data_IF_807496026468
#
_entry.id   IF_807496026468
#
_cell.length_a   1.000
_cell.length_b   1.000
_cell.length_c   1.000
_cell.angle_alpha   90.00
_cell.angle_beta   90.00
_cell.angle_gamma   90.00
#
_symmetry.space_group_name_H-M   'P 1'
#
loop_
_entity.id
_entity.type
_entity.pdbx_description
1 polymer ?
#
# COMPACT_ATOMS: atom_id res chain seq x y z
N UNK A 1 -4.76 4.57 -15.46
CA UNK A 1 -5.75 4.29 -14.63
C UNK A 1 -6.56 4.76 -13.40
N UNK A 2 -7.57 5.01 -12.84
CA UNK A 2 -7.89 5.58 -12.23
C UNK A 2 -9.17 4.90 -11.25
N UNK A 3 -9.49 4.95 -9.92
CA UNK A 3 -10.70 4.46 -9.24
C UNK A 3 -10.67 5.62 -7.79
N UNK A 4 -11.77 5.33 -7.09
CA UNK A 4 -12.41 5.72 -6.13
C UNK A 4 -12.86 4.72 -4.97
N UNK A 5 -12.81 4.66 -3.94
CA UNK A 5 -13.44 3.40 -3.05
C UNK A 5 -13.76 4.24 -1.60
N UNK A 6 -14.36 3.18 -0.86
CA UNK A 6 -14.04 3.63 0.76
C UNK A 6 -14.08 2.41 1.52
N UNK A 7 -13.09 2.78 2.32
CA UNK A 7 -13.01 1.73 3.91
C UNK A 7 -13.39 1.83 4.72
N UNK A 8 -13.40 1.14 5.54
CA UNK A 8 -13.26 0.56 7.14
C UNK A 8 -12.54 0.03 7.54
N UNK A 9 -11.51 0.55 8.66
CA UNK A 9 -10.26 0.04 9.16
C UNK A 9 -10.59 0.22 11.22
N UNK A 10 -10.45 -1.23 11.24
CA UNK A 10 -10.41 -1.23 12.77
C UNK A 10 -9.22 -1.67 13.52
N UNK A 11 -8.17 -1.21 12.30
CA UNK A 11 -6.93 -1.66 12.87
C UNK A 11 -6.02 0.13 12.57
N UNK A 12 -6.62 0.92 12.35
CA UNK A 12 -6.16 2.34 11.65
C UNK A 12 -5.05 2.34 11.08
N UNK A 13 -4.94 1.24 9.85
CA UNK A 13 -3.98 1.16 9.07
C UNK A 13 -4.62 0.66 7.46
N UNK A 14 -4.09 1.00 7.05
CA UNK A 14 -4.36 0.80 5.01
C UNK A 14 -3.15 0.24 4.79
N UNK A 15 -3.16 -1.29 3.57
CA UNK A 15 -2.01 -1.47 3.02
C UNK A 15 -2.13 -1.51 1.49
N UNK A 16 -1.43 -1.71 0.70
CA UNK A 16 -1.15 -1.28 -0.79
C UNK A 16 0.40 -2.33 -1.31
N UNK A 17 -0.01 -3.40 -1.72
CA UNK A 17 1.07 -4.30 -2.39
C UNK A 17 0.43 -5.19 -3.08
N UNK A 18 1.49 -6.06 -4.21
CA UNK A 18 1.21 -7.17 -5.32
C UNK A 18 1.07 -8.41 -4.04
N UNK A 19 -0.22 -9.28 -4.72
CA UNK A 19 -0.20 -10.52 -3.66
C UNK A 19 0.68 -11.23 -3.75
N UNK A 20 1.46 -11.70 -5.00
CA UNK A 20 2.68 -12.23 -4.80
C UNK A 20 3.90 -11.85 -3.82
N UNK A 21 4.26 -10.32 -3.72
CA UNK A 21 4.82 -9.87 -2.64
C UNK A 21 4.93 -10.51 -1.41
N UNK A 22 3.56 -11.16 -0.94
CA UNK A 22 3.38 -11.36 0.57
C UNK A 22 3.35 -13.37 0.91
N UNK A 23 3.48 -13.51 -0.28
CA UNK A 23 3.85 -15.22 -0.37
C UNK A 23 4.38 -15.46 0.67
N UNK A 24 5.47 -15.02 1.03
CA UNK A 24 6.30 -15.60 2.36
C UNK A 24 5.55 -15.36 3.21
N UNK A 25 4.53 -14.82 3.93
CA UNK A 25 4.16 -14.43 5.27
C UNK A 25 2.45 -15.17 5.15
N UNK A 26 2.20 -16.14 3.64
CA UNK A 26 0.99 -16.30 3.97
C UNK A 26 0.31 -17.17 5.41
N UNK A 27 1.27 -17.96 5.81
CA UNK A 27 1.72 -18.82 6.33
C UNK A 27 1.72 -18.34 8.19
N UNK A 28 2.12 -17.25 8.32
CA UNK A 28 2.29 -16.41 9.56
C UNK A 28 0.89 -16.66 10.12
N UNK A 29 0.52 -15.54 11.27
CA UNK A 29 -0.13 -15.24 11.95
C UNK A 29 -1.01 -14.25 11.11
N UNK A 30 -2.38 -14.25 11.35
CA UNK A 30 -3.34 -13.03 10.37
C UNK A 30 -2.90 -11.78 11.26
N UNK A 31 -2.26 -11.33 12.22
CA UNK A 31 -1.57 -10.13 12.62
C UNK A 31 -0.12 -10.13 12.89
N UNK A 32 0.91 -10.39 11.93
CA UNK A 32 2.26 -10.41 11.85
C UNK A 32 2.45 -9.41 11.54
N UNK A 33 1.91 -8.65 10.85
CA UNK A 33 2.26 -7.32 10.34
C UNK A 33 1.96 -5.84 11.68
N UNK A 34 1.30 -6.42 12.21
CA UNK A 34 1.22 -5.78 14.17
C UNK A 34 2.47 -5.57 14.63
N UNK A 35 3.43 -6.44 14.14
CA UNK A 35 4.37 -6.47 14.70
C UNK A 35 5.35 -5.51 14.19
N UNK A 36 6.39 -4.15 14.69
CA UNK A 36 6.33 -2.87 14.11
C UNK A 36 7.81 -3.26 13.53
N UNK A 37 8.67 -4.63 13.36
CA UNK A 37 9.58 -4.67 13.15
C UNK A 37 9.79 -5.41 11.55
N UNK A 38 8.67 -6.72 11.43
CA UNK A 38 8.42 -7.07 10.51
C UNK A 38 7.32 -5.92 9.81
N UNK A 39 6.57 -5.19 9.65
CA UNK A 39 5.65 -4.13 8.99
C UNK A 39 6.85 -3.37 8.62
N UNK A 40 7.82 -2.90 9.32
CA UNK A 40 9.19 -2.51 8.68
C UNK A 40 9.89 -2.75 7.74
N UNK A 41 10.09 -3.94 7.62
CA UNK A 41 11.13 -4.57 7.20
C UNK A 41 10.46 -4.76 5.25
N UNK A 42 8.85 -5.41 5.78
CA UNK A 42 8.24 -5.46 4.40
C UNK A 42 8.18 -4.22 3.85
N UNK A 43 7.74 -3.37 4.36
CA UNK A 43 7.94 -1.48 3.84
C UNK A 43 8.92 -1.12 3.13
N UNK A 44 10.47 -1.78 3.90
CA UNK A 44 11.68 -1.16 3.32
C UNK A 44 12.03 -2.34 2.28
N UNK A 45 11.51 -3.60 2.11
CA UNK A 45 11.81 -4.48 1.33
C UNK A 45 10.46 -3.92 -0.11
N UNK A 46 10.09 -3.45 -0.68
CA UNK A 46 8.78 -2.48 -1.28
C UNK A 46 8.21 -3.89 -1.16
N UNK A 47 7.59 -4.68 -0.73
CA UNK A 47 6.93 -5.68 -0.41
C UNK A 47 5.52 -5.61 -0.39
N UNK A 48 4.99 -4.38 0.70
CA UNK A 48 4.02 -3.91 1.16
C UNK A 48 3.80 -2.34 1.81
N UNK A 49 3.25 -1.89 1.14
CA UNK A 49 3.21 -0.28 2.04
C UNK A 49 1.82 -0.18 3.30
N UNK A 50 2.59 -0.35 3.88
CA UNK A 50 1.60 -0.21 5.61
C UNK A 50 1.19 1.33 5.49
N UNK A 51 0.31 1.85 5.60
CA UNK A 51 0.17 3.28 5.91
C UNK A 51 -0.98 3.34 7.29
N UNK A 52 -0.08 3.43 8.07
CA UNK A 52 -1.05 4.28 9.89
C UNK A 52 -1.84 5.35 9.67
N UNK A 53 -2.97 4.79 9.40
CA UNK A 53 -3.99 6.11 9.48
C UNK A 53 -3.69 7.15 11.17
N UNK A 54 -3.69 6.67 12.35
CA UNK A 54 -3.67 6.98 13.31
C UNK A 54 -5.09 6.80 14.16
N UNK A 55 -6.12 6.70 13.63
CA UNK A 55 -7.56 6.12 14.13
C UNK A 55 -8.13 5.34 13.11
N UNK A 56 -8.81 4.42 13.24
CA UNK A 56 -10.39 3.72 12.84
C UNK A 56 -11.21 4.49 12.41
N UNK A 57 -11.89 4.17 11.10
CA UNK A 57 -12.94 4.64 10.89
C UNK A 57 -12.89 4.57 9.62
N UNK A 58 -13.53 5.40 8.99
CA UNK A 58 -14.41 5.22 7.35
C UNK A 58 -13.33 6.56 6.64
N UNK A 59 -12.55 5.95 6.19
CA UNK A 59 -11.73 6.73 4.40
C UNK A 59 -11.85 6.55 3.38
N UNK A 60 -12.42 7.34 2.44
CA UNK A 60 -12.34 7.77 1.12
C UNK A 60 -10.75 7.78 0.78
N UNK A 61 -10.89 6.79 -0.39
CA UNK A 61 -9.52 6.52 -0.85
C UNK A 61 -9.47 6.61 -2.50
N UNK A 62 -8.64 7.82 -3.11
CA UNK A 62 -8.70 7.72 -4.25
C UNK A 62 -7.30 7.55 -4.60
N UNK A 63 -7.17 6.84 -5.81
CA UNK A 63 -5.59 6.43 -6.16
C UNK A 63 -6.06 6.26 -8.05
N UNK A 64 -4.60 7.22 -8.67
CA UNK A 64 -4.65 6.66 -10.04
C UNK A 64 -3.08 6.22 -10.42
N UNK A 65 -3.04 5.23 -11.45
CA UNK A 65 -2.12 5.05 -12.50
C UNK A 65 -1.40 6.38 -13.49
N UNK A 66 -0.18 6.89 -13.25
CA UNK A 66 -0.19 7.61 -14.36
C UNK A 66 1.20 7.16 -15.21
N UNK A 67 1.53 7.26 -16.28
CA UNK A 67 2.25 6.33 -17.40
C UNK A 67 3.65 6.97 -17.14
N UNK A 68 3.74 8.55 -16.75
CA UNK A 68 4.87 9.18 -17.11
C UNK A 68 5.63 9.26 -15.37
N UNK A 69 6.80 8.94 -15.85
CA UNK A 69 7.80 9.14 -14.05
C UNK A 69 7.55 11.06 -14.05
N UNK A 70 6.83 10.67 -12.53
CA UNK A 70 7.29 12.16 -11.87
C UNK A 70 8.51 12.72 -11.85
N UNK A 71 8.80 14.19 -12.41
CA UNK A 71 9.69 14.69 -11.44
C UNK A 71 9.90 14.55 -9.88
N UNK A 72 11.18 14.46 -9.87
CA UNK A 72 11.50 14.46 -7.67
C UNK A 72 10.74 15.81 -7.68
N UNK A 73 11.40 17.25 -8.48
CA UNK A 73 11.04 17.95 -7.64
C UNK A 73 9.16 18.86 -7.59
N UNK A 74 8.55 18.19 -8.48
CA UNK A 74 6.73 18.17 -8.57
C UNK A 74 6.37 16.81 -7.81
N UNK A 75 7.03 16.22 -7.50
CA UNK A 75 6.23 15.28 -6.80
C UNK A 75 6.48 15.38 -4.69
N UNK A 76 7.68 16.66 -4.46
CA UNK A 76 7.32 17.42 -3.29
C UNK A 76 6.11 18.42 -2.89
N UNK A 77 5.84 18.48 -3.40
CA UNK A 77 4.05 19.27 -3.56
C UNK A 77 3.33 18.63 -3.16
N UNK A 78 3.43 17.24 -3.53
CA UNK A 78 2.26 16.07 -3.96
C UNK A 78 1.60 15.21 -2.47
N UNK A 79 2.90 15.10 -1.81
CA UNK A 79 2.98 14.20 -0.51
C UNK A 79 3.89 13.56 -0.36
N UNK A 80 4.27 12.14 0.20
CA UNK A 80 5.46 11.77 0.67
C UNK A 80 5.69 10.13 -0.25
N UNK A 81 6.99 10.12 -0.78
CA UNK A 81 7.04 9.46 -1.88
C UNK A 81 7.54 7.35 -1.07
N UNK A 82 6.77 6.71 -1.51
CA UNK A 82 7.45 5.00 -0.97
C UNK A 82 7.02 4.75 -2.63
N UNK A 83 8.14 3.57 -2.05
CA UNK A 83 7.94 2.86 -3.29
C UNK A 83 7.90 1.14 -2.90
N UNK A 84 7.36 0.41 -4.32
CA UNK A 84 6.48 -0.85 -4.01
C UNK A 84 6.57 -1.83 -5.06
N UNK A 85 7.54 -3.24 -5.21
CA UNK A 85 7.82 -3.96 -5.82
C UNK A 85 6.56 -4.60 -6.51
N UNK A 86 5.85 -4.60 -7.79
CA UNK A 86 4.84 -5.53 -8.45
C UNK A 86 4.73 -6.89 -9.13
N UNK A 87 5.35 -7.74 -8.46
CA UNK A 87 6.16 -9.52 -9.14
C UNK A 87 4.84 -9.70 -9.87
N UNK A 88 3.95 -9.29 -9.89
CA UNK A 88 2.51 -10.44 -10.54
C UNK A 88 2.05 -9.42 -11.18
N UNK A 89 1.57 -8.66 -10.99
CA UNK A 89 0.42 -7.16 -11.80
C UNK A 89 -0.53 -7.28 -10.32
N UNK A 90 -1.11 -8.45 -9.93
CA UNK A 90 -2.15 -8.18 -8.58
C UNK A 90 -2.07 -8.18 -7.47
N UNK A 91 -2.58 -6.43 -7.82
CA UNK A 91 -2.23 -5.56 -6.35
C UNK A 91 -3.51 -5.08 -5.59
N UNK A 92 -4.16 -5.06 -4.77
CA UNK A 92 -4.53 -5.06 -3.16
C UNK A 92 -4.59 -3.92 -2.85
N UNK A 93 -5.15 -2.98 -2.53
CA UNK A 93 -5.34 -1.46 -1.78
C UNK A 93 -6.64 -1.93 -1.03
N UNK A 94 -6.27 -1.51 0.01
CA UNK A 94 -7.18 -1.65 1.35
C UNK A 94 -7.18 -1.13 2.68
N UNK A 95 -8.08 -1.72 3.39
CA UNK A 95 -7.82 -2.00 5.07
C UNK A 95 -6.75 -3.35 5.32
N UNK A 96 -6.02 -2.82 5.90
CA UNK A 96 -4.80 -4.08 6.74
C UNK A 96 -5.46 -5.02 6.94
N UNK A 97 -6.46 -4.87 7.62
CA UNK A 97 -7.39 -6.35 8.22
C UNK A 97 -7.73 -7.21 7.35
N UNK A 98 -7.40 -6.86 6.18
CA UNK A 98 -7.30 -8.06 4.56
C UNK A 98 -6.19 -8.50 4.52
N UNK A 99 -4.49 -8.20 5.33
CA UNK A 99 -3.67 -8.39 4.39
C UNK A 99 -3.40 -10.13 4.44
N UNK A 100 -2.62 -10.57 3.71
CA UNK A 100 -1.93 -11.65 3.44
C UNK A 100 -1.49 -12.62 4.57
N UNK A 101 -2.26 -13.53 5.41
CA UNK A 101 -1.45 -14.22 6.70
C UNK A 101 -2.57 -15.39 7.11
N UNK A 102 -2.14 -15.90 7.94
CA UNK A 102 -3.41 -16.95 8.31
C UNK A 102 -3.73 -18.02 7.33
N UNK A 103 -3.22 -18.05 6.72
CA UNK A 103 -3.81 -19.13 5.00
C UNK A 103 -4.49 -18.43 4.62
N UNK A 104 -4.97 -16.93 4.91
CA UNK A 104 -5.67 -16.04 3.86
C UNK A 104 -4.66 -14.70 2.87
N UNK A 105 -6.02 -14.35 2.04
CA UNK A 105 -5.75 -13.48 0.97
C UNK A 105 -6.81 -12.58 0.62
N UNK A 106 -6.74 -11.16 0.33
CA UNK A 106 -7.66 -10.75 0.02
C UNK A 106 -7.84 -11.04 -1.00
N UNK A 107 -9.66 -10.83 -1.42
CA UNK A 107 -10.64 -11.14 -2.07
C UNK A 107 -11.47 -10.13 -2.26
N UNK A 108 -12.45 -10.32 -3.66
CA UNK A 108 -13.53 -9.64 -3.64
C UNK A 108 -14.41 -9.17 -2.57
N UNK A 109 -14.48 -9.74 -1.62
CA UNK A 109 -15.53 -9.56 -0.54
C UNK A 109 -14.44 -8.71 0.69
N UNK A 110 -13.48 -8.14 0.26
CA UNK A 110 -12.50 -7.50 1.25
C UNK A 110 -12.79 -5.76 1.19
N UNK A 111 -12.92 -4.55 2.04
CA UNK A 111 -13.36 -3.83 1.78
C UNK A 111 -12.03 -2.78 1.25
N UNK A 112 -12.29 -2.87 -0.17
CA UNK A 112 -10.85 -2.76 -0.84
C UNK A 112 -11.23 -2.83 -2.34
N UNK A 113 -9.59 -2.49 -3.12
CA UNK A 113 -10.12 -2.99 -4.69
C UNK A 113 -8.88 -4.01 -4.88
N UNK A 114 -8.90 -4.82 -5.81
CA UNK A 114 -8.06 -5.68 -6.38
C UNK A 114 -8.17 -4.77 -7.97
N UNK A 115 -6.71 -4.67 -8.31
CA UNK A 115 -6.37 -4.40 -10.16
C UNK A 115 -5.53 -4.63 -10.86
N UNK A 116 -5.06 -4.70 -11.49
CA UNK A 116 -4.11 -5.42 -12.76
C UNK A 116 -2.90 -4.09 -12.61
N UNK A 117 -1.64 -4.33 -12.73
CA UNK A 117 -0.82 -3.64 -12.96
C UNK A 117 0.29 -4.60 -14.13
N UNK A 118 0.84 -3.51 -14.70
CA UNK A 118 2.35 -4.31 -14.97
C UNK A 118 3.17 -4.49 -14.25
N UNK A 119 4.16 -5.55 -14.50
CA UNK A 119 4.89 -6.20 -13.23
C UNK A 119 6.13 -5.65 -13.01
N UNK A 120 6.96 -4.93 -12.29
CA UNK A 120 7.78 -3.82 -12.15
C UNK A 120 7.88 -3.15 -10.89
N UNK A 121 8.59 -1.87 -11.02
CA UNK A 121 8.70 -1.36 -9.76
C UNK A 121 7.64 -0.15 -9.99
N UNK A 122 6.98 0.65 -8.85
CA UNK A 122 6.14 1.60 -8.92
C UNK A 122 6.77 2.60 -7.59
N UNK A 123 6.57 3.91 -7.98
CA UNK A 123 6.83 5.43 -7.11
C UNK A 123 5.19 5.54 -6.30
N UNK A 124 4.98 5.38 -5.83
CA UNK A 124 3.52 6.11 -4.77
C UNK A 124 3.70 7.39 -4.05
N UNK A 125 2.96 7.87 -4.57
CA UNK A 125 3.21 9.38 -4.06
C UNK A 125 1.62 9.64 -3.09
N UNK A 126 1.85 9.23 -2.36
CA UNK A 126 0.59 9.00 -0.90
C UNK A 126 0.66 11.04 -0.56
N UNK A 127 -0.39 10.77 -0.36
CA UNK A 127 -1.27 12.07 0.74
C UNK A 127 -2.57 12.17 1.21
N UNK A 128 -2.48 12.52 2.61
CA UNK A 128 -3.83 12.57 3.16
C UNK A 128 -4.61 14.01 4.02
N UNK A 129 -5.31 14.59 3.68
CA UNK A 129 -6.63 15.34 4.14
C UNK A 129 -7.62 15.12 4.68
N UNK A 130 -7.68 14.84 6.17
CA UNK A 130 -8.56 14.27 7.56
C UNK A 130 -8.46 12.72 6.97
N UNK A 131 -10.30 12.47 6.47
CA UNK A 131 -10.46 10.66 6.22
C UNK A 131 -10.08 10.82 4.51
N UNK A 132 -9.63 11.64 3.70
CA UNK A 132 -9.38 11.66 2.52
C UNK A 132 -7.59 11.15 2.48
N UNK A 133 -7.84 10.09 1.45
CA UNK A 133 -6.13 9.48 1.10
C UNK A 133 -6.30 9.37 -0.19
N UNK A 134 -5.05 9.81 -0.75
CA UNK A 134 -4.69 9.88 -2.14
C UNK A 134 -3.74 9.57 -2.63
N UNK A 135 -3.75 8.83 -3.72
CA UNK A 135 -2.24 7.69 -3.81
C UNK A 135 -1.91 7.85 -5.54
N UNK A 136 -1.06 8.37 -5.70
CA UNK A 136 -1.10 8.47 -7.61
C UNK A 136 0.55 7.52 -7.23
N UNK A 137 0.37 6.36 -8.45
CA UNK A 137 1.32 5.48 -8.62
C UNK A 137 2.00 5.80 -9.87
N UNK A 138 3.44 5.61 -9.90
CA UNK A 138 4.09 5.66 -11.46
C UNK A 138 5.51 4.94 -12.16
N UNK A 139 5.51 3.74 -12.82
CA UNK A 139 6.44 3.59 -13.09
C UNK A 139 7.70 4.17 -12.31
N UNK A 140 8.90 3.19 -11.87
CA UNK A 140 10.02 3.18 -10.98
C UNK A 140 11.10 2.38 -11.05
N UNK A 141 12.05 3.03 -11.32
CA UNK A 141 13.39 2.06 -10.98
C UNK A 141 13.73 1.37 -9.90
N UNK A 142 13.11 2.12 -8.78
CA UNK A 142 13.43 2.13 -7.18
C UNK A 142 12.08 1.02 -7.16
N UNK A 143 12.49 0.14 -6.25
CA UNK A 143 11.41 -0.94 -5.39
C UNK A 143 11.83 -1.02 -4.00
N UNK A 144 12.71 -0.59 -3.77
CA UNK A 144 12.31 -0.57 -2.25
C UNK A 144 12.87 0.98 -1.03
N UNK A 145 12.74 0.73 -0.14
CA UNK A 145 12.46 2.00 0.97
C UNK A 145 13.72 1.79 1.59
N UNK A 146 13.82 2.79 2.37
CA UNK A 146 14.95 3.38 3.95
C UNK A 146 14.71 4.19 4.40
N UNK A 147 13.42 3.52 5.39
CA UNK A 147 12.87 4.08 6.22
C UNK A 147 13.43 3.40 8.33
N UNK A 148 13.88 4.34 8.79
CA UNK A 148 14.06 4.58 10.24
C UNK A 148 12.78 3.84 11.14
N UNK A 149 11.93 4.59 10.56
CA UNK A 149 10.13 4.30 10.89
C UNK A 149 9.34 3.86 10.51
N UNK A 150 8.01 3.50 11.04
CA UNK A 150 6.90 3.08 10.75
C UNK A 150 6.16 4.26 9.65
N UNK A 151 5.17 4.30 8.54
CA UNK A 151 4.82 5.36 7.62
C UNK A 151 3.67 5.65 8.81
N UNK A 152 3.57 6.67 9.59
CA UNK A 152 2.73 7.30 9.51
C UNK A 152 2.06 8.58 8.99
N UNK A 153 0.50 8.71 8.77
CA UNK A 153 -0.18 9.84 8.14
C UNK A 153 -0.72 10.60 8.87
#
# INVERSE_FOLDING_TARGET
MRGKFQMVTDTATMCLYDLAALKHRAQDTSDWWSIPADELAEVNAGHCLFLNLGADGVYEVEWSLEDVEVDPERVAERGTVYHLQVPSGNVYLGAADDVSGGDLEPDESCEGVLFQLKPGNYACIISREASRIAIVMTPSIQGNNTLDELIRM
#
